data_IF_157762067337
#
_entry.id   IF_157762067337
#
_cell.length_a   1.000
_cell.length_b   1.000
_cell.length_c   1.000
_cell.angle_alpha   90.00
_cell.angle_beta   90.00
_cell.angle_gamma   90.00
#
_symmetry.space_group_name_H-M   'P 1'
#
loop_
_entity.id
_entity.type
_entity.pdbx_description
1 polymer ?
#
# COMPACT_ATOMS: atom_id res chain seq x y z
N UNK A 1 -6.39 -8.09 -1.56
CA UNK A 1 -5.25 -8.19 -2.35
C UNK A 1 -4.12 -9.13 -1.22
N UNK A 2 -3.36 -8.77 -1.33
CA UNK A 2 -1.80 -9.51 -0.54
C UNK A 2 -2.30 -10.72 0.08
N UNK A 3 -3.37 -10.66 1.00
CA UNK A 3 -4.03 -11.95 1.64
C UNK A 3 -3.94 -13.32 0.68
N UNK A 4 -5.34 -12.54 -0.75
CA UNK A 4 -5.49 -13.41 -1.58
C UNK A 4 -4.24 -13.99 -2.43
N UNK A 5 -2.99 -12.87 -2.92
CA UNK A 5 -1.79 -13.63 -3.87
C UNK A 5 -0.96 -14.38 -2.62
N UNK A 6 -1.11 -14.27 -1.01
CA UNK A 6 -0.56 -15.59 0.00
C UNK A 6 -1.52 -16.89 -0.33
N UNK A 7 -2.39 -16.95 -0.16
CA UNK A 7 -3.79 -18.24 -0.26
C UNK A 7 -3.78 -18.39 -1.68
N UNK A 8 -3.57 -18.01 -2.91
CA UNK A 8 -3.28 -18.48 -3.94
C UNK A 8 -2.13 -19.15 -4.31
N UNK A 9 -0.95 -18.60 -3.56
CA UNK A 9 0.79 -18.72 -4.35
C UNK A 9 0.81 -20.08 -4.56
N UNK A 10 1.41 -20.88 -5.12
CA UNK A 10 1.82 -22.05 -5.48
C UNK A 10 3.01 -22.40 -5.10
N UNK A 11 3.54 -21.39 -5.05
CA UNK A 11 5.16 -21.39 -4.21
C UNK A 11 5.46 -21.89 -2.56
N UNK A 12 3.72 -20.45 -1.93
CA UNK A 12 3.87 -20.92 -0.71
C UNK A 12 3.60 -22.43 -0.34
N UNK A 13 2.24 -22.51 -0.72
CA UNK A 13 1.80 -24.24 -0.81
C UNK A 13 2.49 -25.45 -1.11
N UNK A 14 3.28 -25.14 -1.95
CA UNK A 14 3.99 -26.26 -2.02
C UNK A 14 4.90 -26.47 -1.23
N UNK A 15 5.50 -25.20 -0.30
CA UNK A 15 6.76 -25.40 0.83
C UNK A 15 5.96 -25.68 1.88
N UNK A 16 4.59 -25.56 2.22
CA UNK A 16 3.91 -25.42 3.52
C UNK A 16 2.53 -26.27 3.35
N UNK A 17 2.22 -27.00 4.44
CA UNK A 17 0.99 -27.40 4.66
C UNK A 17 0.21 -26.48 5.21
N UNK A 18 -0.63 -25.86 4.44
CA UNK A 18 -1.01 -23.94 4.88
C UNK A 18 -2.90 -24.80 5.09
N UNK A 19 -3.28 -23.77 6.51
CA UNK A 19 -4.42 -23.78 6.77
C UNK A 19 -5.01 -22.45 6.41
N UNK A 20 -5.96 -21.92 6.12
CA UNK A 20 -6.50 -20.33 5.91
C UNK A 20 -7.76 -20.49 7.24
N UNK A 21 -7.46 -19.15 7.70
CA UNK A 21 -8.93 -18.91 8.11
C UNK A 21 -9.08 -17.22 7.99
N UNK A 22 -10.14 -17.18 7.85
CA UNK A 22 -10.79 -15.56 7.13
C UNK A 22 -11.44 -15.38 8.59
N UNK A 23 -10.34 -13.84 8.87
CA UNK A 23 -10.88 -13.48 10.20
C UNK A 23 -11.57 -12.00 9.47
N UNK A 24 -12.12 -11.81 8.85
CA UNK A 24 -13.10 -10.50 7.90
C UNK A 24 -14.36 -10.48 9.05
N UNK A 25 -14.97 -9.63 10.18
CA UNK A 25 -16.10 -9.61 9.72
C UNK A 25 -17.29 -8.57 9.37
N UNK A 26 -16.62 -8.08 8.32
CA UNK A 26 -17.55 -7.21 7.53
C UNK A 26 -17.30 -7.94 6.64
N UNK A 27 -19.07 -7.96 6.20
CA UNK A 27 -19.76 -8.66 4.76
C UNK A 27 -19.74 -7.61 3.50
N UNK A 28 -19.56 -6.72 3.96
CA UNK A 28 -19.23 -5.32 2.70
C UNK A 28 -18.69 -4.53 2.96
N UNK A 29 -18.46 -3.59 2.50
CA UNK A 29 -17.35 -2.24 2.26
C UNK A 29 -18.45 -1.23 3.72
N UNK A 30 -19.85 -1.33 3.07
CA UNK A 30 -20.73 -0.65 4.41
C UNK A 30 -20.47 -0.81 5.15
N UNK A 31 -20.47 -1.97 5.67
CA UNK A 31 -20.33 -2.38 6.78
C UNK A 31 -19.12 -2.03 7.63
N UNK A 32 -18.29 -1.82 7.64
CA UNK A 32 -16.79 -1.25 7.90
C UNK A 32 -17.33 -0.45 8.92
N UNK A 33 -16.53 -0.74 10.22
CA UNK A 33 -16.75 0.21 11.07
C UNK A 33 -18.13 0.71 11.86
N UNK A 34 -19.28 -0.01 11.73
CA UNK A 34 -20.46 -0.14 12.21
C UNK A 34 -20.30 -1.50 13.42
N UNK A 35 -20.42 -0.79 15.17
CA UNK A 35 -20.25 -1.96 15.93
C UNK A 35 -21.66 -3.23 16.11
N UNK A 36 -22.17 -3.56 16.95
CA UNK A 36 -22.86 -4.21 17.32
C UNK A 36 -23.22 -5.91 17.65
N UNK A 37 -23.79 -5.87 18.92
CA UNK A 37 -24.28 -7.51 19.26
C UNK A 37 -23.72 -8.32 18.29
N UNK A 38 -24.48 -8.15 16.98
CA UNK A 38 -23.99 -9.37 16.06
C UNK A 38 -22.55 -9.68 15.71
N UNK A 39 -21.86 -8.40 15.93
CA UNK A 39 -20.05 -8.42 15.30
C UNK A 39 -19.59 -9.53 16.38
N UNK A 40 -19.87 -8.91 17.69
CA UNK A 40 -19.62 -9.55 19.17
C UNK A 40 -19.85 -10.97 19.08
N UNK A 41 -20.80 -11.74 19.05
CA UNK A 41 -21.55 -13.11 18.54
C UNK A 41 -20.58 -13.79 17.58
N UNK A 42 -20.41 -12.92 16.14
CA UNK A 42 -19.37 -13.12 14.86
C UNK A 42 -17.85 -13.92 15.61
N UNK A 43 -17.51 -12.94 16.29
CA UNK A 43 -16.04 -12.85 16.55
C UNK A 43 -16.20 -14.19 17.40
N UNK A 44 -16.64 -14.06 19.06
CA UNK A 44 -16.62 -14.98 19.88
C UNK A 44 -16.72 -16.72 19.17
N UNK A 45 -17.43 -16.68 18.00
CA UNK A 45 -17.41 -17.85 17.26
C UNK A 45 -16.11 -17.92 16.25
N UNK A 46 -15.63 -16.76 15.91
CA UNK A 46 -13.99 -16.75 15.04
C UNK A 46 -12.91 -17.47 16.43
N UNK A 47 -13.03 -16.76 17.86
CA UNK A 47 -12.25 -16.93 18.31
C UNK A 47 -12.55 -19.09 18.62
N UNK A 48 -13.74 -18.84 18.57
CA UNK A 48 -13.66 -20.88 19.42
C UNK A 48 -13.14 -21.59 17.78
N UNK A 49 -13.35 -21.04 17.16
CA UNK A 49 -12.70 -21.79 15.58
C UNK A 49 -11.61 -22.01 15.49
N UNK A 50 -11.20 -20.69 15.35
CA UNK A 50 -9.51 -20.16 15.87
C UNK A 50 -8.89 -21.71 16.72
N UNK A 51 -9.44 -21.52 18.09
CA UNK A 51 -9.27 -22.88 19.31
C UNK A 51 -9.35 -24.23 18.86
N UNK A 52 -10.15 -24.28 18.39
CA UNK A 52 -10.78 -25.88 17.58
C UNK A 52 -9.49 -25.73 16.47
N UNK A 53 -9.33 -25.57 15.28
CA UNK A 53 -8.53 -25.34 14.58
C UNK A 53 -7.07 -25.66 15.06
N UNK A 54 -6.85 -25.04 15.31
CA UNK A 54 -5.31 -25.34 15.99
C UNK A 54 -4.71 -26.46 16.77
N UNK A 55 -5.67 -26.55 17.79
CA UNK A 55 -6.10 -27.72 18.99
C UNK A 55 -5.96 -28.84 17.42
N UNK A 56 -6.70 -29.32 16.55
CA UNK A 56 -6.76 -29.89 15.69
C UNK A 56 -5.38 -30.05 14.65
N UNK A 57 -4.55 -29.16 14.57
CA UNK A 57 -3.70 -29.30 12.82
C UNK A 57 -2.28 -28.57 14.00
N UNK A 58 -2.17 -28.60 15.01
CA UNK A 58 -1.28 -28.16 16.48
C UNK A 58 -0.40 -27.76 14.59
N UNK A 59 -0.30 -26.55 14.68
CA UNK A 59 0.37 -25.59 13.87
C UNK A 59 2.44 -25.62 13.90
N UNK A 60 2.88 -25.44 12.96
CA UNK A 60 4.36 -24.99 13.65
C UNK A 60 4.51 -23.42 13.75
N UNK A 61 3.94 -22.59 12.93
CA UNK A 61 3.78 -21.28 12.95
C UNK A 61 2.52 -20.53 12.69
N UNK A 62 1.57 -20.01 13.27
CA UNK A 62 0.83 -18.60 12.92
C UNK A 62 1.27 -17.91 12.33
N UNK A 63 0.89 -17.53 11.53
CA UNK A 63 0.96 -16.29 10.72
C UNK A 63 -0.85 -15.71 10.77
N UNK A 64 -0.30 -14.30 10.97
CA UNK A 64 -1.44 -13.08 11.05
C UNK A 64 -0.67 -11.97 10.78
N UNK A 65 -2.48 -10.86 9.85
CA UNK A 65 -2.13 -10.28 9.17
C UNK A 65 -2.97 -8.91 10.41
N UNK A 66 -2.30 -8.59 11.06
CA UNK A 66 -3.46 -7.74 12.34
C UNK A 66 -3.27 -6.34 11.67
N UNK A 67 -4.30 -5.50 12.37
CA UNK A 67 -4.51 -4.24 12.17
C UNK A 67 -3.39 -3.23 12.91
N UNK A 68 -2.81 -2.05 12.82
CA UNK A 68 -1.84 -1.23 13.62
C UNK A 68 -2.91 -0.80 14.81
N UNK A 69 -3.66 -0.24 14.81
CA UNK A 69 -4.44 0.84 15.20
C UNK A 69 -6.12 0.74 15.23
N UNK A 70 -6.69 0.92 16.20
CA UNK A 70 -8.35 0.98 16.27
C UNK A 70 -9.33 0.11 16.68
N UNK A 71 -10.21 -0.15 16.87
CA UNK A 71 -11.11 -1.31 17.24
C UNK A 71 -10.86 -2.28 16.19
N UNK A 72 -10.23 -2.26 14.90
CA UNK A 72 -9.58 -3.44 14.19
C UNK A 72 -8.52 -4.38 15.00
N UNK A 73 -7.60 -3.27 15.66
CA UNK A 73 -6.16 -3.55 16.55
C UNK A 73 -7.28 -4.29 17.62
N UNK A 74 -7.88 -4.09 18.43
CA UNK A 74 -8.29 -4.37 19.43
C UNK A 74 -9.32 -5.97 19.48
N UNK A 75 -9.67 -6.02 18.26
CA UNK A 75 -10.37 -7.44 17.74
C UNK A 75 -9.22 -8.53 17.90
N UNK A 76 -8.22 -8.04 16.73
CA UNK A 76 -6.52 -8.52 16.10
C UNK A 76 -6.00 -8.85 17.42
N UNK A 77 -5.63 -7.94 18.53
CA UNK A 77 -5.01 -8.22 19.96
C UNK A 77 -5.68 -9.72 20.47
N UNK A 78 -6.94 -9.90 20.59
CA UNK A 78 -7.64 -10.85 21.27
C UNK A 78 -7.29 -12.25 20.92
N UNK A 79 -7.53 -12.20 19.19
CA UNK A 79 -6.48 -13.36 18.15
C UNK A 79 -5.08 -13.69 18.78
N UNK A 80 -4.19 -12.71 18.68
CA UNK A 80 -2.81 -12.71 18.60
C UNK A 80 -2.89 -13.52 20.84
N UNK A 81 -3.30 -12.79 21.82
CA UNK A 81 -3.54 -13.27 22.67
C UNK A 81 -4.09 -14.64 23.03
N UNK A 82 -5.17 -15.26 22.28
CA UNK A 82 -5.59 -17.00 22.31
C UNK A 82 -4.45 -17.90 21.88
N UNK A 83 -3.52 -17.34 20.55
CA UNK A 83 -2.87 -17.98 19.85
C UNK A 83 -1.53 -18.23 21.34
N UNK A 84 -1.43 -17.04 21.71
CA UNK A 84 -0.22 -17.15 23.00
C UNK A 84 -0.49 -18.04 24.38
N UNK A 85 -1.65 -17.97 24.42
CA UNK A 85 -2.12 -18.62 25.80
C UNK A 85 -2.18 -20.56 25.29
N UNK A 86 -2.49 -20.36 23.86
CA UNK A 86 -2.25 -21.50 23.28
C UNK A 86 -0.68 -21.95 23.19
N UNK A 87 -0.06 -21.26 23.40
CA UNK A 87 1.68 -21.33 23.42
C UNK A 87 1.87 -22.25 22.24
N UNK A 88 1.01 -20.88 21.05
CA UNK A 88 1.27 -20.70 19.56
C UNK A 88 3.04 -19.84 18.87
N UNK A 89 3.79 -20.37 18.32
CA UNK A 89 4.81 -19.37 17.73
C UNK A 89 4.17 -18.59 16.72
N UNK A 90 4.73 -17.08 16.85
CA UNK A 90 3.19 -16.41 16.07
C UNK A 90 4.36 -15.17 15.31
N UNK A 91 4.04 -15.15 13.82
CA UNK A 91 4.20 -13.94 13.44
C UNK A 91 2.89 -13.10 12.98
N UNK A 92 3.46 -11.95 12.62
CA UNK A 92 2.84 -10.87 12.56
C UNK A 92 2.93 -9.98 11.18
N UNK A 93 2.34 -9.84 10.58
CA UNK A 93 2.81 -9.40 9.21
C UNK A 93 2.08 -7.88 8.95
N UNK A 94 2.66 -6.72 8.89
CA UNK A 94 1.75 -5.21 8.93
C UNK A 94 1.51 -5.05 7.56
N UNK A 95 0.38 -4.52 6.99
CA UNK A 95 -0.29 -3.95 5.95
C UNK A 95 -0.29 -2.48 6.01
N UNK A 96 -0.34 -2.51 7.18
CA UNK A 96 -0.89 -0.76 7.50
C UNK A 96 0.37 -0.35 8.94
N UNK A 97 -0.10 1.02 9.39
CA UNK A 97 0.95 1.76 9.94
C UNK A 97 -0.19 2.42 11.19
N UNK A 98 0.07 2.95 12.31
CA UNK A 98 0.03 3.95 13.02
C UNK A 98 0.01 3.29 14.51
N UNK A 99 0.95 2.55 14.76
CA UNK A 99 1.19 2.54 16.24
C UNK A 99 1.89 3.32 17.00
N UNK A 100 3.02 4.06 16.36
CA UNK A 100 3.16 4.89 16.90
C UNK A 100 2.71 6.51 17.07
N UNK A 101 2.06 6.65 16.43
CA UNK A 101 0.82 7.69 16.64
C UNK A 101 -0.32 7.23 18.07
N UNK A 102 -0.24 6.12 18.47
CA UNK A 102 -1.03 5.76 19.96
C UNK A 102 -0.32 5.31 20.82
N UNK A 103 1.28 5.39 20.50
CA UNK A 103 1.93 4.52 21.68
C UNK A 103 1.92 5.56 23.05
N UNK A 104 1.30 6.88 23.07
CA UNK A 104 2.03 7.31 24.09
C UNK A 104 0.16 7.80 24.96
N UNK A 105 -0.59 6.92 24.33
CA UNK A 105 -1.70 6.80 24.67
C UNK A 105 -1.67 5.82 26.09
N UNK A 106 -1.58 5.50 27.62
CA UNK A 106 -1.52 4.88 28.82
C UNK A 106 -2.02 3.13 28.16
N UNK A 107 -3.76 3.09 27.86
CA UNK A 107 -4.04 2.10 27.59
C UNK A 107 -3.41 1.06 26.14
N UNK A 108 -3.31 1.51 25.27
CA UNK A 108 -2.71 1.39 24.12
C UNK A 108 -1.20 0.77 24.33
N UNK A 109 -0.62 1.58 25.01
CA UNK A 109 0.88 0.94 25.12
C UNK A 109 1.00 -0.04 25.73
N UNK A 110 0.11 0.06 26.63
CA UNK A 110 0.25 -1.72 28.08
C UNK A 110 -0.49 -2.83 26.47
N UNK A 111 -1.32 -2.26 25.55
CA UNK A 111 -1.70 -3.50 24.59
C UNK A 111 -0.52 -3.58 24.12
N UNK A 112 -0.19 -2.66 22.92
CA UNK A 112 1.02 -3.13 22.56
C UNK A 112 2.19 -4.01 22.72
N UNK A 113 2.49 -2.93 24.24
CA UNK A 113 3.76 -3.92 24.94
C UNK A 113 3.60 -5.31 25.21
N UNK A 114 2.00 -5.73 25.53
CA UNK A 114 1.40 -7.02 25.72
C UNK A 114 1.67 -7.97 24.32
N UNK A 115 1.05 -7.47 23.48
CA UNK A 115 1.14 -7.86 22.09
C UNK A 115 2.14 -8.02 21.20
N UNK A 116 3.21 -7.36 21.12
CA UNK A 116 4.64 -7.60 20.51
C UNK A 116 5.59 -8.51 21.39
N UNK A 117 4.83 -8.73 22.53
CA UNK A 117 5.83 -9.57 23.31
C UNK A 117 6.32 -10.94 22.39
N UNK A 118 7.88 -11.27 22.43
CA UNK A 118 7.81 -12.56 21.62
C UNK A 118 7.25 -12.98 20.75
N UNK A 119 6.99 -11.84 19.78
CA UNK A 119 6.76 -11.96 18.31
C UNK A 119 7.46 -11.72 17.42
N UNK A 120 7.87 -12.56 16.29
CA UNK A 120 8.13 -12.28 15.06
C UNK A 120 7.30 -11.38 14.26
N UNK A 121 8.07 -10.19 13.49
CA UNK A 121 7.33 -9.03 12.33
C UNK A 121 8.00 -9.28 11.43
N UNK A 122 6.66 -9.15 10.57
CA UNK A 122 7.21 -8.79 9.06
C UNK A 122 6.52 -6.81 9.00
N UNK A 123 7.32 -6.69 8.03
CA UNK A 123 7.45 -4.96 8.12
C UNK A 123 7.61 -4.99 6.25
N UNK A 124 6.90 -4.05 5.71
CA UNK A 124 6.61 -4.18 3.83
C UNK A 124 7.99 -3.41 3.47
N UNK A 125 8.47 -2.77 4.73
CA UNK A 125 9.79 -1.99 4.28
C UNK A 125 10.48 -1.06 5.22
N UNK A 126 11.97 -1.57 5.15
CA UNK A 126 12.62 -1.00 6.69
C UNK A 126 12.53 -0.12 7.38
N UNK A 127 11.86 1.57 6.72
CA UNK A 127 11.32 3.01 7.26
C UNK A 127 10.45 2.39 8.33
N UNK A 128 9.49 1.45 7.84
CA UNK A 128 8.21 1.57 8.72
C UNK A 128 8.68 0.68 10.41
N UNK A 129 10.19 0.36 10.48
CA UNK A 129 10.03 0.07 11.87
C UNK A 129 9.96 1.16 12.47
N UNK A 130 10.30 2.19 11.83
CA UNK A 130 10.39 3.41 13.03
C UNK A 130 8.62 3.03 13.89
N UNK A 131 7.58 2.61 13.30
CA UNK A 131 6.76 2.31 14.06
C UNK A 131 5.92 1.81 14.83
N UNK A 132 6.71 0.59 14.96
CA UNK A 132 6.95 -0.50 15.63
C UNK A 132 7.95 -0.43 16.87
N UNK A 133 9.36 0.27 16.71
CA UNK A 133 10.75 0.26 17.30
C UNK A 133 10.37 0.37 18.98
N UNK A 134 9.41 0.80 19.59
CA UNK A 134 8.95 0.96 20.92
C UNK A 134 8.90 -0.25 21.28
N UNK A 135 8.72 -1.19 20.75
CA UNK A 135 7.61 -2.75 21.26
C UNK A 135 8.66 -4.14 20.91
N UNK A 136 9.30 -3.26 19.45
CA UNK A 136 10.09 -4.64 18.56
C UNK A 136 11.80 -4.56 18.71
N UNK A 137 12.34 -5.45 18.57
CA UNK A 137 13.86 -5.66 18.54
C UNK A 137 13.94 -5.85 17.53
N UNK A 138 14.80 -4.90 16.51
CA UNK A 138 14.66 -5.23 15.09
C UNK A 138 15.83 -6.36 14.52
N UNK A 139 15.91 -7.59 15.57
CA UNK A 139 16.32 -8.78 15.60
C UNK A 139 14.97 -9.52 15.06
N UNK A 140 14.11 -9.68 15.79
CA UNK A 140 12.84 -9.71 15.51
C UNK A 140 11.86 -9.23 14.41
N UNK A 141 12.42 -8.17 13.65
CA UNK A 141 11.55 -7.89 12.35
C UNK A 141 12.49 -8.29 11.02
N UNK A 142 11.48 -8.89 9.93
CA UNK A 142 11.74 -9.32 8.58
C UNK A 142 11.24 -8.60 7.40
N UNK A 143 11.74 -8.49 6.63
CA UNK A 143 11.10 -7.03 5.79
C UNK A 143 10.71 -7.99 4.67
N UNK A 144 9.77 -7.56 4.26
CA UNK A 144 9.08 -7.84 2.71
C UNK A 144 7.94 -7.71 2.37
N UNK A 145 8.27 -6.35 1.32
CA UNK A 145 7.53 -5.74 0.42
C UNK A 145 6.67 -6.20 -0.52
N UNK A 146 5.41 -5.73 -0.63
CA UNK A 146 4.77 -6.26 -1.39
C UNK A 146 5.03 -6.20 -3.01
N UNK A 147 4.56 -7.58 -3.56
CA UNK A 147 4.81 -7.69 -5.33
C UNK A 147 3.11 -7.57 -6.13
N UNK A 148 3.33 -7.40 -7.21
CA UNK A 148 2.36 -7.49 -7.74
C UNK A 148 2.70 -8.59 -8.78
N UNK A 149 1.55 -9.07 -10.24
CA UNK A 149 1.81 -9.96 -11.08
C UNK A 149 2.50 -9.04 -12.03
N UNK A 150 3.49 -9.38 -13.20
CA UNK A 150 3.40 -8.96 -13.99
C UNK A 150 3.02 -8.76 -15.59
N UNK A 151 2.96 -7.89 -16.12
CA UNK A 151 1.90 -7.76 -17.35
C UNK A 151 3.06 -7.58 -18.80
N UNK A 152 2.50 -8.25 -19.87
CA UNK A 152 3.08 -7.60 -21.13
C UNK A 152 3.03 -6.49 -21.39
N UNK A 153 3.95 -5.65 -21.55
CA UNK A 153 3.61 -3.98 -22.02
C UNK A 153 3.19 -4.19 -23.88
N UNK A 154 2.20 -3.56 -23.87
CA UNK A 154 1.44 -3.19 -24.92
C UNK A 154 2.41 -1.97 -25.83
N UNK A 155 2.99 -1.71 -26.64
CA UNK A 155 3.85 -0.80 -27.56
C UNK A 155 2.08 -0.04 -27.57
N UNK A 156 2.55 1.14 -27.09
CA UNK A 156 2.06 2.70 -27.22
C UNK A 156 2.52 3.20 -28.34
N UNK A 157 1.39 4.20 -28.76
CA UNK A 157 1.93 4.96 -29.72
C UNK A 157 1.88 6.36 -29.46
N UNK A 158 3.13 7.33 -29.85
CA UNK A 158 3.76 8.31 -29.47
C UNK A 158 2.74 9.49 -28.81
N UNK A 159 2.09 9.79 -27.78
CA UNK A 159 1.41 11.16 -27.26
C UNK A 159 2.15 12.49 -27.65
N UNK A 160 1.01 13.57 -28.41
CA UNK A 160 1.74 14.75 -28.94
C UNK A 160 1.86 15.58 -27.39
N UNK A 161 1.08 15.19 -26.47
CA UNK A 161 1.04 16.24 -24.75
C UNK A 161 1.77 15.04 -24.08
N UNK A 162 2.40 15.59 -22.93
CA UNK A 162 2.73 15.31 -22.06
C UNK A 162 1.85 14.66 -20.90
N UNK A 163 1.75 13.46 -20.85
CA UNK A 163 0.75 13.01 -19.94
C UNK A 163 0.88 12.45 -18.37
N UNK A 164 -0.02 12.92 -17.61
CA UNK A 164 0.20 12.95 -16.53
C UNK A 164 -0.86 12.07 -15.82
N UNK A 165 -0.67 10.43 -14.70
CA UNK A 165 -1.89 10.23 -14.38
C UNK A 165 -1.65 10.04 -13.14
N UNK A 166 -2.69 10.16 -12.00
CA UNK A 166 -2.93 9.81 -10.83
C UNK A 166 -3.95 8.53 -11.18
N UNK A 167 -3.56 7.72 -9.94
CA UNK A 167 -4.70 6.61 -10.42
C UNK A 167 -4.75 6.22 -8.61
N UNK A 168 -6.37 6.16 -8.21
CA UNK A 168 -6.05 6.22 -6.37
C UNK A 168 -8.03 6.74 -6.30
N UNK A 169 -8.68 6.24 -5.17
CA UNK A 169 -9.80 6.84 -4.71
C UNK A 169 -9.49 8.43 -4.60
N UNK A 170 -11.10 8.89 -5.34
CA UNK A 170 -10.92 10.85 -4.83
C UNK A 170 -11.01 11.07 -3.66
N UNK A 171 -10.07 10.92 -2.81
CA UNK A 171 -9.62 10.85 -1.48
C UNK A 171 -9.13 12.03 -1.27
N UNK A 172 -9.36 13.18 -0.17
CA UNK A 172 -8.29 14.55 -0.33
C UNK A 172 -7.45 14.28 0.19
N UNK A 173 -7.15 13.46 0.99
CA UNK A 173 -5.71 12.78 1.59
C UNK A 173 -4.39 12.11 0.76
N UNK A 174 -5.10 11.89 -0.31
CA UNK A 174 -4.36 11.21 -1.82
C UNK A 174 -3.67 12.49 -2.71
N UNK A 175 -4.13 13.42 -2.00
CA UNK A 175 -3.38 14.30 -2.79
C UNK A 175 -3.94 15.09 -4.22
N UNK A 176 -4.92 14.66 -4.64
CA UNK A 176 -6.13 15.14 -5.70
C UNK A 176 -5.79 16.61 -5.78
N UNK A 177 -6.49 17.32 -4.54
CA UNK A 177 -6.05 19.17 -5.02
C UNK A 177 -4.54 19.29 -4.99
N UNK A 178 -3.48 18.81 -4.36
CA UNK A 178 -2.03 19.32 -4.84
C UNK A 178 -2.20 18.86 -5.92
N UNK A 179 -2.88 18.47 -6.92
CA UNK A 179 -1.79 17.95 -8.34
C UNK A 179 -2.64 18.38 -9.32
N UNK A 180 -4.12 19.27 -9.24
CA UNK A 180 -4.62 19.90 -9.38
C UNK A 180 -4.24 21.67 -9.70
N UNK A 181 -4.04 21.87 -8.69
CA UNK A 181 -3.44 23.21 -8.01
C UNK A 181 -1.84 23.22 -8.89
N UNK A 182 -0.73 21.92 -8.93
CA UNK A 182 0.12 21.79 -9.90
C UNK A 182 -0.27 21.68 -10.79
N UNK A 183 -1.53 21.68 -11.82
CA UNK A 183 -1.43 21.38 -12.94
C UNK A 183 -2.14 22.96 -13.55
N UNK A 184 -2.27 23.28 -12.62
CA UNK A 184 -2.73 25.13 -12.66
C UNK A 184 -1.12 26.06 -13.11
N UNK A 185 -0.37 25.47 -11.47
CA UNK A 185 1.23 26.44 -12.20
C UNK A 185 1.50 25.98 -13.17
N UNK A 186 1.80 24.92 -14.13
CA UNK A 186 1.99 24.31 -14.98
C UNK A 186 1.00 25.27 -16.49
N UNK A 187 -0.33 24.96 -16.27
CA UNK A 187 -0.89 25.78 -17.46
C UNK A 187 -0.57 27.55 -17.35
N UNK A 188 -0.41 27.93 -15.86
CA UNK A 188 0.27 29.53 -16.21
C UNK A 188 1.35 29.68 -16.72
N UNK A 189 2.27 28.79 -17.06
CA UNK A 189 3.92 28.87 -17.72
C UNK A 189 3.64 28.59 -19.12
N UNK A 190 2.22 27.66 -19.71
CA UNK A 190 2.12 27.59 -20.42
C UNK A 190 3.05 26.17 -20.81
N UNK A 191 2.80 24.94 -20.17
CA UNK A 191 3.46 23.83 -20.46
C UNK A 191 1.97 23.03 -20.93
N UNK A 192 2.39 22.47 -22.12
CA UNK A 192 1.39 21.44 -22.42
C UNK A 192 1.17 20.05 -21.84
N UNK A 193 0.33 20.18 -21.16
CA UNK A 193 0.20 18.80 -20.31
C UNK A 193 -1.37 18.17 -20.29
N UNK A 194 -1.86 17.09 -19.76
CA UNK A 194 -2.88 16.41 -20.30
C UNK A 194 -2.71 15.34 -19.01
N UNK A 195 -3.61 15.75 -17.94
CA UNK A 195 -3.96 15.30 -16.60
C UNK A 195 -5.11 14.33 -16.06
N UNK A 196 -4.87 13.19 -16.41
CA UNK A 196 -5.69 12.19 -16.10
C UNK A 196 -5.74 11.86 -14.33
N UNK A 197 -7.36 12.07 -13.86
CA UNK A 197 -7.21 11.32 -12.83
C UNK A 197 -8.50 9.92 -12.56
N UNK A 198 -8.10 8.67 -12.11
CA UNK A 198 -8.27 7.53 -12.40
C UNK A 198 -8.92 7.02 -11.40
N UNK A 199 -9.85 7.13 -10.52
CA UNK A 199 -10.59 6.26 -9.45
C UNK A 199 -11.90 6.44 -9.08
N UNK A 200 -12.53 5.98 -8.03
CA UNK A 200 -13.71 5.96 -7.66
C UNK A 200 -13.91 7.17 -6.47
N UNK A 201 -14.81 7.98 -6.80
CA UNK A 201 -15.84 9.24 -6.29
C UNK A 201 -15.30 8.53 -4.85
N UNK A 202 -15.20 9.43 -3.58
CA UNK A 202 -15.16 9.33 -2.07
C UNK A 202 -15.49 10.59 -1.21
N UNK A 203 -14.51 11.00 -0.73
CA UNK A 203 -14.77 12.43 0.06
C UNK A 203 -14.83 13.56 -1.16
N UNK A 204 -14.36 13.77 -2.10
CA UNK A 204 -14.22 14.33 -3.28
C UNK A 204 -15.45 13.49 -4.27
N UNK A 205 -16.53 14.23 -4.74
CA UNK A 205 -17.64 14.44 -5.39
C UNK A 205 -17.16 14.15 -7.09
N UNK A 206 -17.59 13.89 -7.72
CA UNK A 206 -17.66 14.37 -9.50
C UNK A 206 -18.17 15.40 -9.47
N UNK A 207 -19.25 15.90 -8.99
CA UNK A 207 -19.87 17.37 -9.28
C UNK A 207 -18.53 18.77 -8.54
N UNK A 208 -18.24 18.60 -7.07
CA UNK A 208 -17.36 19.33 -6.61
C UNK A 208 -15.55 19.34 -7.49
N UNK A 209 -15.31 18.33 -7.87
CA UNK A 209 -14.22 18.37 -8.42
C UNK A 209 -14.25 18.93 -9.74
N UNK A 210 -15.66 18.87 -10.82
CA UNK A 210 -16.02 19.74 -11.94
C UNK A 210 -16.28 20.98 -11.46
N UNK A 211 -16.76 21.51 -10.27
CA UNK A 211 -16.68 22.78 -10.26
C UNK A 211 -15.37 23.51 -9.79
N UNK A 212 -14.56 22.71 -9.49
CA UNK A 212 -12.55 23.41 -9.35
C UNK A 212 -12.27 23.67 -10.38
N UNK A 213 -12.42 22.50 -11.31
CA UNK A 213 -11.71 22.36 -12.57
C UNK A 213 -11.69 23.46 -13.32
N UNK A 214 -13.50 23.84 -13.55
CA UNK A 214 -13.69 25.02 -14.02
C UNK A 214 -13.50 26.09 -13.82
N UNK A 215 -13.79 26.57 -12.49
CA UNK A 215 -13.35 27.98 -11.64
C UNK A 215 -11.46 27.84 -12.13
N UNK A 216 -10.86 27.29 -12.20
CA UNK A 216 -9.42 27.16 -12.17
C UNK A 216 -9.46 27.20 -13.56
N UNK A 217 -9.54 27.14 -15.06
CA UNK A 217 -9.53 26.87 -16.47
C UNK A 217 -8.95 25.97 -17.06
N UNK A 218 -8.96 24.79 -16.42
CA UNK A 218 -8.48 23.43 -16.42
C UNK A 218 -9.09 22.32 -17.35
N UNK A 219 -10.36 23.03 -17.79
CA UNK A 219 -10.95 21.76 -18.31
C UNK A 219 -10.50 21.25 -19.64
N UNK A 220 -8.93 21.84 -20.43
CA UNK A 220 -8.41 21.21 -21.61
C UNK A 220 -7.26 20.30 -21.10
N UNK A 221 -7.11 20.51 -19.96
CA UNK A 221 -5.99 20.01 -19.68
C UNK A 221 -6.02 19.21 -18.24
N UNK A 222 -7.18 18.70 -17.67
CA UNK A 222 -7.56 18.08 -16.93
C UNK A 222 -8.55 17.38 -16.55
N UNK A 223 -8.52 15.81 -16.27
CA UNK A 223 -9.80 14.66 -16.45
C UNK A 223 -9.73 14.00 -15.48
N UNK A 224 -11.31 13.68 -15.47
CA UNK A 224 -11.73 12.43 -14.37
C UNK A 224 -12.48 11.68 -14.97
N UNK A 225 -12.06 10.61 -14.85
CA UNK A 225 -12.46 9.25 -15.40
C UNK A 225 -13.52 8.10 -14.89
N UNK A 226 -13.92 8.83 -13.22
CA UNK A 226 -13.91 7.14 -12.57
C UNK A 226 -12.82 6.05 -12.29
N UNK A 227 -13.89 5.28 -11.87
CA UNK A 227 -13.31 4.35 -11.63
C UNK A 227 -13.03 3.29 -12.99
N UNK A 228 -11.83 2.66 -12.76
CA UNK A 228 -11.69 1.91 -13.99
C UNK A 228 -10.20 0.87 -13.32
N UNK A 229 -10.64 -0.43 -14.08
CA UNK A 229 -10.31 -1.80 -13.44
C UNK A 229 -9.81 -2.54 -14.30
N UNK A 230 -8.74 -3.61 -14.13
CA UNK A 230 -8.56 -4.31 -15.07
C UNK A 230 -7.50 -3.74 -16.53
N UNK A 231 -8.13 -3.90 -18.34
CA UNK A 231 -7.74 -3.44 -19.17
C UNK A 231 -7.83 -2.24 -19.31
N UNK A 232 -8.93 -1.39 -18.38
CA UNK A 232 -9.75 -0.03 -18.73
C UNK A 232 -8.31 0.68 -17.85
N UNK A 233 -7.72 0.35 -16.74
CA UNK A 233 -6.77 0.50 -15.77
C UNK A 233 -5.50 0.79 -16.73
N UNK A 234 -5.44 -0.25 -17.25
CA UNK A 234 -3.97 -1.04 -17.60
C UNK A 234 -3.53 0.21 -18.86
N UNK A 235 -4.55 1.05 -19.81
CA UNK A 235 -4.51 1.67 -20.83
C UNK A 235 -4.72 3.12 -20.46
N UNK A 236 -4.47 3.34 -18.72
CA UNK A 236 -4.17 5.04 -18.56
C UNK A 236 -2.57 4.58 -18.44
N UNK A 237 -2.09 3.52 -17.39
CA UNK A 237 -1.16 3.52 -17.45
C UNK A 237 -0.14 3.21 -18.40
N UNK A 238 -0.40 2.47 -19.31
CA UNK A 238 0.59 2.76 -20.86
C UNK A 238 0.40 3.81 -21.59
N UNK A 239 -0.25 4.55 -21.35
CA UNK A 239 -0.40 5.87 -22.02
C UNK A 239 0.18 7.15 -21.69
N UNK A 240 0.58 7.24 -20.15
CA UNK A 240 1.10 8.43 -19.07
C UNK A 240 2.37 7.86 -19.71
N UNK A 241 3.25 9.24 -19.18
CA UNK A 241 4.38 9.89 -19.47
C UNK A 241 5.15 9.74 -17.83
N UNK A 242 4.01 9.97 -17.10
CA UNK A 242 4.80 10.40 -15.92
C UNK A 242 3.58 9.51 -14.60
N UNK A 243 3.95 8.88 -13.74
CA UNK A 243 2.94 8.96 -12.39
C UNK A 243 2.93 9.62 -11.21
N UNK A 244 2.27 10.28 -10.93
CA UNK A 244 2.05 11.61 -9.85
C UNK A 244 1.17 10.69 -8.65
N UNK A 245 1.27 10.56 -7.56
CA UNK A 245 0.38 10.36 -6.58
C UNK A 245 0.91 10.92 -5.29
N UNK A 246 0.87 12.39 -5.02
CA UNK A 246 1.33 13.32 -3.73
C UNK A 246 0.64 12.81 -2.56
N UNK A 247 0.20 12.18 -2.12
CA UNK A 247 -0.41 11.66 -0.70
C UNK A 247 0.08 11.89 0.22
N UNK A 248 -0.93 12.21 1.51
CA UNK A 248 -0.05 12.39 2.49
C UNK A 248 -1.41 11.43 3.73
N UNK A 249 -1.74 10.53 2.92
CA UNK A 249 -2.90 9.62 3.74
C UNK A 249 -2.47 9.17 5.12
N UNK A 250 -2.45 9.10 6.23
CA UNK A 250 -1.90 8.43 7.61
C UNK A 250 -1.84 7.15 7.08
N UNK A 251 -2.48 6.16 6.56
CA UNK A 251 -3.10 5.45 6.31
C UNK A 251 -2.26 4.58 5.27
N UNK A 252 -1.82 5.33 4.53
CA UNK A 252 -0.72 5.01 3.85
C UNK A 252 0.35 4.10 3.97
N UNK A 253 0.95 2.94 3.57
CA UNK A 253 1.46 1.97 4.19
C UNK A 253 2.59 1.59 2.64
N UNK A 254 2.28 1.17 2.02
CA UNK A 254 2.59 0.66 1.01
C UNK A 254 1.95 0.51 -0.24
N UNK A 255 1.60 1.67 -1.26
CA UNK A 255 0.87 1.95 -2.31
C UNK A 255 1.21 1.10 -3.62
N UNK A 256 0.85 0.41 -3.75
CA UNK A 256 0.28 -1.26 -4.86
C UNK A 256 0.61 0.04 -6.56
N UNK A 257 -0.13 0.74 -6.66
CA UNK A 257 -0.30 1.78 -7.52
C UNK A 257 0.80 2.26 -7.84
N UNK A 258 2.26 2.36 -6.78
CA UNK A 258 3.32 3.21 -8.05
C UNK A 258 4.05 1.77 -7.78
N UNK A 259 3.99 0.45 -7.64
CA UNK A 259 4.35 -0.72 -8.59
C UNK A 259 3.72 -0.97 -9.78
N UNK A 260 2.55 -0.73 -10.10
CA UNK A 260 2.03 -0.67 -11.43
C UNK A 260 2.43 0.44 -12.04
N UNK A 261 2.90 1.33 -11.77
CA UNK A 261 3.60 2.43 -12.55
C UNK A 261 4.89 2.27 -12.89
N UNK A 262 5.64 1.84 -11.84
CA UNK A 262 6.75 0.77 -12.06
C UNK A 262 7.05 0.04 -13.35
N UNK A 263 6.48 -0.73 -13.06
CA UNK A 263 6.27 -2.07 -14.07
C UNK A 263 6.30 -1.07 -15.50
N UNK A 264 5.37 0.00 -15.81
CA UNK A 264 5.11 0.45 -17.06
C UNK A 264 6.17 1.85 -17.94
N UNK A 265 6.99 1.49 -16.70
CA UNK A 265 8.06 2.48 -16.54
C UNK A 265 8.31 3.28 -16.60
N UNK A 266 6.90 3.91 -15.32
CA UNK A 266 6.52 5.56 -15.38
C UNK A 266 7.27 5.48 -13.90
N UNK A 267 8.46 7.36 -14.29
CA UNK A 267 8.64 7.57 -13.37
C UNK A 267 8.26 8.11 -12.30
N UNK A 268 8.05 8.38 -11.26
CA UNK A 268 6.91 8.56 -10.07
C UNK A 268 6.96 9.07 -9.29
N UNK A 269 6.27 10.61 -8.78
CA UNK A 269 6.32 11.71 -8.20
C UNK A 269 5.41 11.43 -6.98
N UNK A 270 5.72 11.35 -5.86
CA UNK A 270 5.11 10.94 -4.35
C UNK A 270 5.90 11.73 -3.26
N UNK A 271 5.22 11.89 -1.76
CA UNK A 271 5.82 12.48 -0.68
C UNK A 271 6.42 11.22 0.06
N UNK A 272 6.83 11.23 1.29
CA UNK A 272 7.81 10.54 1.90
C UNK A 272 6.72 10.15 2.80
N UNK A 273 5.21 9.65 2.70
CA UNK A 273 4.76 9.10 3.31
C UNK A 273 4.74 7.13 3.10
N UNK A 274 4.32 6.86 4.25
CA UNK A 274 4.44 5.58 4.65
C UNK A 274 5.94 4.46 4.19
N UNK A 275 5.87 3.90 3.72
CA UNK A 275 6.54 3.15 2.93
C UNK A 275 7.10 3.50 1.11
N UNK A 276 6.68 4.60 0.74
CA UNK A 276 7.17 5.37 -0.24
C UNK A 276 8.16 5.68 -0.74
N UNK A 277 9.09 6.28 0.54
CA UNK A 277 10.28 6.83 0.38
C UNK A 277 11.33 5.38 0.15
N UNK A 278 10.90 4.19 0.00
CA UNK A 278 11.87 2.69 -0.06
C UNK A 278 11.01 1.67 -1.38
N UNK A 279 9.89 2.64 -1.96
CA UNK A 279 9.53 1.94 -3.23
C UNK A 279 10.37 3.26 -4.01
N UNK A 280 10.42 4.50 -3.96
CA UNK A 280 10.70 5.62 -5.04
C UNK A 280 12.38 5.67 -4.55
N UNK A 281 13.31 5.56 -5.51
CA UNK A 281 14.59 6.11 -5.25
C UNK A 281 14.93 7.76 -5.82
N UNK A 282 15.00 8.60 -5.20
CA UNK A 282 15.04 10.25 -5.38
C UNK A 282 15.90 10.04 -5.93
N UNK A 283 15.20 11.23 -7.34
CA UNK A 283 15.94 11.22 -8.52
C UNK A 283 16.95 10.34 -9.37
N UNK A 284 16.25 9.07 -8.90
CA UNK A 284 16.86 7.73 -9.86
C UNK A 284 15.35 7.17 -10.59
N UNK A 285 14.66 6.69 -9.87
CA UNK A 285 13.01 6.39 -10.04
C UNK A 285 12.16 7.60 -9.96
N UNK A 286 12.28 8.17 -9.60
CA UNK A 286 11.61 9.41 -9.56
C UNK A 286 11.59 10.42 -8.32
N UNK A 287 10.75 11.31 -7.92
CA UNK A 287 11.41 12.32 -6.93
C UNK A 287 10.18 12.45 -5.57
N UNK A 288 10.56 12.32 -4.79
CA UNK A 288 10.07 12.50 -3.23
C UNK A 288 9.66 14.11 -3.29
N UNK A 289 8.39 14.97 -3.14
CA UNK A 289 8.34 16.23 -2.56
C UNK A 289 7.78 16.35 -1.29
N UNK A 290 7.48 17.68 -1.03
CA UNK A 290 6.89 17.82 0.15
C UNK A 290 6.02 17.45 0.32
N UNK A 291 4.67 16.83 1.11
CA UNK A 291 3.39 16.99 1.66
C UNK A 291 2.86 18.32 1.76
N UNK A 292 1.69 18.88 1.08
CA UNK A 292 1.13 19.63 0.77
C UNK A 292 1.81 20.58 -0.24
N UNK A 293 2.57 20.60 -0.88
CA UNK A 293 3.73 21.28 -1.87
C UNK A 293 3.56 21.11 -3.36
N UNK A 294 2.21 21.91 -4.16
CA UNK A 294 2.28 21.63 -5.50
C UNK A 294 2.84 22.48 -6.01
N UNK A 295 3.30 23.70 -5.67
CA UNK A 295 4.77 23.99 -6.13
C UNK A 295 5.76 23.37 -6.65
N UNK A 296 6.45 22.60 -5.57
CA UNK A 296 7.24 21.95 -5.44
C UNK A 296 7.07 20.39 -6.65
N UNK A 297 5.89 19.95 -6.79
CA UNK A 297 5.32 19.29 -7.36
C UNK A 297 5.54 19.51 -8.61
N UNK A 298 4.57 20.59 -9.50
CA UNK A 298 4.84 21.20 -10.56
C UNK A 298 6.45 21.64 -11.02
N UNK A 299 7.53 21.76 -10.33
CA UNK A 299 8.58 22.05 -10.37
C UNK A 299 9.30 20.74 -11.11
N UNK A 300 8.90 19.31 -10.40
CA UNK A 300 9.25 18.04 -10.75
C UNK A 300 8.65 18.14 -12.17
N UNK A 301 7.23 17.78 -12.33
CA UNK A 301 6.40 17.75 -13.41
C UNK A 301 7.38 18.43 -14.30
N UNK A 302 7.40 19.60 -14.33
CA UNK A 302 7.82 20.66 -15.13
C UNK A 302 9.72 20.27 -15.65
N UNK A 303 10.42 19.57 -14.86
CA UNK A 303 11.51 19.06 -14.76
C UNK A 303 11.62 18.32 -15.64
N UNK A 304 10.65 17.15 -15.96
CA UNK A 304 10.82 15.82 -16.29
C UNK A 304 10.16 16.18 -17.85
N UNK A 305 9.32 17.28 -17.88
CA UNK A 305 8.28 17.70 -19.59
C UNK A 305 10.06 18.19 -20.16
N UNK A 306 10.57 19.18 -19.67
CA UNK A 306 12.26 19.81 -20.36
C UNK A 306 12.79 18.39 -20.41
N UNK A 307 13.12 17.50 -20.29
CA UNK A 307 14.09 17.00 -19.66
C UNK A 307 13.63 15.58 -20.12
N UNK A 308 13.28 14.72 -21.65
CA UNK A 308 12.41 13.59 -21.56
C UNK A 308 13.37 12.54 -21.97
N UNK A 309 14.44 12.48 -22.01
CA UNK A 309 15.72 11.64 -22.28
C UNK A 309 15.78 10.92 -20.51
N UNK A 310 15.85 11.99 -19.79
CA UNK A 310 16.48 11.53 -17.93
C UNK A 310 14.57 11.06 -18.11
N UNK A 311 13.26 11.49 -18.21
CA UNK A 311 12.23 11.27 -17.69
C UNK A 311 11.95 9.35 -18.22
N UNK A 312 12.61 9.25 -19.54
CA UNK A 312 12.70 7.84 -20.00
C UNK A 312 13.98 6.98 -19.23
N UNK A 313 14.77 7.61 -18.92
CA UNK A 313 15.81 6.75 -17.77
C UNK A 313 15.44 6.49 -16.67
N UNK A 314 14.79 7.34 -15.92
CA UNK A 314 14.03 7.42 -14.84
C UNK A 314 12.91 6.12 -14.69
N UNK A 315 12.25 6.16 -15.80
CA UNK A 315 11.35 5.11 -15.97
C UNK A 315 11.71 4.01 -16.03
N UNK A 316 12.85 3.73 -16.97
CA UNK A 316 13.63 2.65 -17.14
C UNK A 316 14.28 2.10 -15.81
N UNK A 317 14.90 3.00 -15.08
CA UNK A 317 15.15 2.06 -13.65
C UNK A 317 14.19 2.47 -12.62
N UNK A 318 12.92 2.52 -12.95
CA UNK A 318 11.98 2.57 -11.89
C UNK A 318 11.46 0.28 -11.98
N UNK A 319 11.43 0.66 -13.45
CA UNK A 319 11.18 -0.69 -14.00
C UNK A 319 11.74 -1.89 -13.67
N UNK A 320 13.30 -1.73 -13.71
CA UNK A 320 14.41 -2.49 -13.44
C UNK A 320 14.25 -2.63 -11.99
N UNK A 321 14.17 -1.77 -10.95
CA UNK A 321 13.71 -1.82 -9.57
C UNK A 321 12.36 -2.65 -9.42
N UNK A 322 11.31 -2.91 -9.89
CA UNK A 322 10.45 -3.19 -9.96
C UNK A 322 10.40 -4.99 -10.27
N UNK A 323 11.34 -5.19 -11.05
CA UNK A 323 11.25 -6.85 -11.49
C UNK A 323 12.45 -7.14 -10.58
N UNK A 324 13.33 -6.73 -10.29
CA UNK A 324 14.29 -6.76 -8.84
C UNK A 324 13.57 -7.42 -7.52
N UNK A 325 12.56 -6.58 -7.14
CA UNK A 325 12.25 -5.96 -6.04
C UNK A 325 10.88 -6.50 -5.85
N UNK A 326 9.75 -6.60 -6.45
CA UNK A 326 8.93 -6.32 -6.13
C UNK A 326 7.71 -6.91 -7.04
N UNK A 327 7.95 -8.00 -8.29
CA UNK A 327 7.25 -9.33 -8.84
C UNK A 327 6.26 -9.52 -7.78
N UNK A 328 5.39 -10.61 -7.85
CA UNK A 328 4.75 -11.18 -7.24
C UNK A 328 5.70 -12.54 -6.89
N UNK A 329 6.07 -12.97 -7.98
CA UNK A 329 7.14 -14.05 -7.48
C UNK A 329 8.21 -13.63 -6.17
N UNK A 330 8.98 -12.67 -6.56
CA UNK A 330 9.92 -12.03 -5.36
C UNK A 330 9.18 -12.38 -4.20
N UNK A 331 8.08 -11.27 -4.08
CA UNK A 331 7.77 -11.63 -2.97
C UNK A 331 7.24 -12.72 -2.48
N UNK A 332 6.12 -13.81 -3.00
CA UNK A 332 6.69 -15.17 -2.31
C UNK A 332 7.18 -15.99 -1.98
N UNK A 333 8.80 -16.18 -3.29
CA UNK A 333 9.91 -16.40 -2.92
C UNK A 333 10.50 -16.13 -1.00
N UNK A 334 10.82 -14.38 -1.36
CA UNK A 334 10.46 -13.39 -0.10
C UNK A 334 10.18 -14.40 1.58
N UNK A 335 8.34 -14.15 1.05
CA UNK A 335 7.70 -14.35 1.90
C UNK A 335 7.95 -16.10 2.64
N UNK A 336 8.14 -17.09 1.70
CA UNK A 336 8.53 -18.69 1.95
C UNK A 336 9.54 -18.47 2.43
N UNK A 337 10.78 -17.94 2.77
CA UNK A 337 11.88 -17.98 3.29
C UNK A 337 11.92 -17.38 4.43
N UNK A 338 11.27 -16.26 4.63
CA UNK A 338 11.09 -15.56 6.20
C UNK A 338 10.34 -16.78 6.94
N UNK A 339 8.87 -17.67 6.31
CA UNK A 339 8.35 -18.21 6.97
C UNK A 339 9.35 -19.62 7.33
N UNK A 340 10.22 -19.95 6.70
CA UNK A 340 11.05 -20.85 6.94
C UNK A 340 11.82 -21.04 7.72
N UNK A 341 12.70 -19.42 8.37
CA UNK A 341 13.67 -18.62 9.25
C UNK A 341 12.90 -18.92 10.37
N UNK A 342 11.28 -18.12 10.33
CA UNK A 342 10.45 -17.70 11.93
C UNK A 342 10.40 -19.36 12.22
N UNK A 343 9.89 -20.19 11.43
CA UNK A 343 9.92 -21.77 11.68
C UNK A 343 11.32 -22.33 12.82
N UNK A 344 12.42 -21.99 11.84
CA UNK A 344 13.55 -22.41 12.47
C UNK A 344 14.17 -21.95 13.95
N UNK A 345 13.62 -20.38 14.23
CA UNK A 345 14.03 -19.78 14.96
C UNK A 345 13.29 -20.02 16.28
N UNK A 346 11.78 -20.74 16.43
CA UNK A 346 11.58 -20.74 17.52
C UNK A 346 11.31 -22.38 18.00
N UNK A 347 12.56 -22.88 17.37
CA UNK A 347 12.95 -24.43 17.28
C UNK A 347 14.02 -25.13 18.16
N UNK A 348 14.71 -22.97 18.34
CA UNK A 348 15.87 -22.88 19.72
C UNK A 348 15.63 -22.57 20.62
#
# INVERSE_FOLDING_TARGET
MVGKYIHDSKIINNAFECHYLNLALAKDLDDIGKGGIRKLKEFYKQLKQIRKQTKLIVPQLCYVTPNAKGGAFYKDFFVVMLLKMMRQNIVVHYHNKGIATRQNRYFDNLLYSTFFKNLKVILLIENLYQDIKKYVNYKDVYICPNGIPTHENLPTAPQKEFSILFLSNMIKEKGVWDLVEACAILQKKGKPIKCHFVGKWSNITEDRFKDVINKQNLKECVFAHGAKYDNEKDAFLQKADIFVFPTYYDNECFPLVLLEAMEQSLPCISTNEGGIPGIIEEGKTGFIVEKHSPQQLAEKIEYLIDHPMICAEMGKAGKEKFQREFTLEKFENRMKDILKECIASYKK
#
